data_IF_724896456373
#
_entry.id   IF_724896456373
#
_cell.length_a   1.000
_cell.length_b   1.000
_cell.length_c   1.000
_cell.angle_alpha   90.00
_cell.angle_beta   90.00
_cell.angle_gamma   90.00
#
_symmetry.space_group_name_H-M   'P 1'
#
loop_
_entity.id
_entity.type
_entity.pdbx_description
1 polymer ?
#
# COMPACT_ATOMS: atom_id res chain seq x y z
N UNK A 1 8.98 -4.81 -9.66
CA UNK A 1 9.56 -4.71 -10.86
C UNK A 1 10.88 -3.65 -9.63
N UNK A 2 10.90 -3.75 -8.25
CA UNK A 2 11.60 -2.44 -7.56
C UNK A 2 13.06 -3.93 -6.21
N UNK A 3 12.99 -4.98 -6.45
CA UNK A 3 14.21 -5.89 -5.46
C UNK A 3 15.08 -5.83 -6.33
N UNK A 4 14.75 -6.42 -7.48
CA UNK A 4 15.87 -7.22 -8.49
C UNK A 4 16.68 -5.97 -8.75
N UNK A 5 16.23 -4.76 -9.09
CA UNK A 5 17.08 -3.01 -9.82
C UNK A 5 17.74 -2.80 -8.53
N UNK A 6 17.15 -2.65 -7.56
CA UNK A 6 17.92 -2.49 -6.09
C UNK A 6 19.11 -3.32 -6.01
N UNK A 7 18.98 -4.62 -5.99
CA UNK A 7 19.90 -5.37 -5.62
C UNK A 7 21.26 -5.25 -6.97
N UNK A 8 20.52 -5.02 -7.92
CA UNK A 8 21.50 -5.02 -8.74
C UNK A 8 22.49 -3.65 -9.19
N UNK A 9 21.70 -2.32 -8.75
CA UNK A 9 21.95 -1.13 -8.48
C UNK A 9 23.11 -1.19 -7.50
N UNK A 10 22.50 -1.47 -6.05
CA UNK A 10 23.30 -1.83 -4.52
C UNK A 10 24.63 -2.41 -5.27
N UNK A 11 24.56 -3.47 -6.05
CA UNK A 11 26.03 -4.04 -5.90
C UNK A 11 26.74 -3.85 -6.97
N UNK A 12 25.94 -2.87 -7.99
CA UNK A 12 27.08 -2.19 -8.80
C UNK A 12 27.89 -0.50 -8.38
N UNK A 13 27.10 0.03 -7.18
CA UNK A 13 27.68 0.72 -6.28
C UNK A 13 28.45 0.42 -5.67
N UNK A 14 28.50 -0.93 -5.05
CA UNK A 14 29.62 -1.38 -3.98
C UNK A 14 30.42 -1.84 -4.31
N UNK A 15 30.60 -2.71 -5.78
CA UNK A 15 31.44 -2.79 -6.58
C UNK A 15 32.33 -1.42 -7.03
N UNK A 16 31.60 -0.71 -7.33
CA UNK A 16 32.34 0.83 -8.43
C UNK A 16 32.75 1.75 -7.23
N UNK A 17 32.32 1.98 -5.91
CA UNK A 17 32.87 2.71 -4.67
C UNK A 17 33.87 1.68 -4.21
N UNK A 18 32.90 0.90 -3.84
CA UNK A 18 34.52 -0.21 -3.03
C UNK A 18 35.88 -0.71 -3.42
N UNK A 19 35.92 -0.40 -4.62
CA UNK A 19 37.05 -0.76 -5.20
C UNK A 19 38.16 0.39 -5.33
N UNK A 20 37.49 1.58 -4.87
CA UNK A 20 38.16 2.68 -5.00
C UNK A 20 38.05 3.67 -3.42
N UNK A 21 37.43 3.35 -2.96
CA UNK A 21 37.50 3.85 -2.04
C UNK A 21 37.07 3.72 -0.37
N UNK A 22 36.58 2.00 -0.73
CA UNK A 22 37.01 0.66 0.35
C UNK A 22 35.92 0.44 1.05
N UNK A 23 35.40 -0.69 0.96
CA UNK A 23 34.08 -1.49 1.04
C UNK A 23 33.35 -0.90 2.12
N UNK A 24 33.39 0.08 3.33
CA UNK A 24 32.50 0.62 3.91
C UNK A 24 31.87 1.55 2.76
N UNK A 25 32.46 2.51 2.14
CA UNK A 25 31.72 3.37 1.70
C UNK A 25 31.48 2.59 0.51
N UNK A 26 31.79 1.97 -0.18
CA UNK A 26 31.05 1.20 -0.89
C UNK A 26 29.51 0.42 -0.62
N UNK A 27 29.82 -0.07 1.21
CA UNK A 27 28.21 -0.71 1.15
C UNK A 27 27.64 0.52 1.76
N UNK A 28 28.01 2.04 1.93
CA UNK A 28 27.51 2.67 2.55
C UNK A 28 26.46 3.24 0.82
N UNK A 29 27.10 3.49 -0.31
CA UNK A 29 26.80 4.13 -1.25
C UNK A 29 25.76 2.43 -1.94
N UNK A 30 25.91 1.43 -2.01
CA UNK A 30 24.94 0.20 -2.04
C UNK A 30 23.52 0.33 -1.24
N UNK A 31 23.91 1.17 0.35
CA UNK A 31 22.53 1.39 1.05
C UNK A 31 22.01 2.57 0.99
N UNK A 32 22.61 3.60 0.46
CA UNK A 32 22.02 4.81 -0.48
C UNK A 32 21.25 4.14 -1.35
N UNK A 33 21.73 3.60 -2.30
CA UNK A 33 20.77 3.24 -3.55
C UNK A 33 19.11 2.48 -3.28
N UNK A 34 19.56 1.43 -1.97
CA UNK A 34 18.64 0.98 -1.44
C UNK A 34 17.67 1.32 -0.71
N UNK A 35 17.86 2.66 0.06
CA UNK A 35 17.23 3.68 0.74
C UNK A 35 16.49 4.41 -0.28
N UNK A 36 17.20 4.58 -1.17
CA UNK A 36 16.49 5.58 -2.51
C UNK A 36 15.17 4.78 -3.73
N UNK A 37 15.99 3.54 -3.43
CA UNK A 37 14.99 2.67 -4.55
C UNK A 37 13.67 2.22 -3.95
N UNK A 38 13.85 2.04 -2.33
CA UNK A 38 12.65 1.91 -1.57
C UNK A 38 11.81 2.95 -1.00
N UNK A 39 12.58 4.21 -0.54
CA UNK A 39 12.00 5.53 0.28
C UNK A 39 11.35 6.19 -0.76
N UNK A 40 11.80 6.51 -1.96
CA UNK A 40 11.44 7.29 -2.96
C UNK A 40 9.81 6.68 -3.12
N UNK A 41 9.39 5.68 -3.85
CA UNK A 41 8.61 4.85 -4.06
C UNK A 41 7.43 5.00 -2.87
N UNK A 42 7.62 4.94 -1.32
CA UNK A 42 7.20 5.33 -0.38
C UNK A 42 6.42 6.76 -0.44
N UNK A 43 7.09 7.29 -0.11
CA UNK A 43 6.64 8.96 -0.19
C UNK A 43 6.29 9.42 -1.07
N UNK A 44 6.20 9.22 -2.46
CA UNK A 44 5.53 9.10 -3.74
C UNK A 44 4.03 8.52 -3.86
N UNK A 45 3.70 7.38 -2.80
CA UNK A 45 2.56 6.67 -2.89
C UNK A 45 2.15 7.43 -1.55
N UNK A 46 2.38 8.24 -1.07
CA UNK A 46 1.63 9.05 0.39
C UNK A 46 1.18 10.53 -0.48
N UNK A 47 2.09 10.49 -1.37
CA UNK A 47 1.95 11.99 -2.16
C UNK A 47 1.04 11.78 -3.57
N UNK A 48 0.63 10.83 -3.68
CA UNK A 48 -0.52 10.45 -4.92
C UNK A 48 0.01 10.25 -6.46
N UNK A 49 -1.29 9.50 -7.47
CA UNK A 49 -2.23 9.55 -7.35
C UNK A 49 -2.29 8.41 -8.25
N UNK A 50 -2.57 7.25 -7.86
CA UNK A 50 -2.94 5.83 -8.30
C UNK A 50 -4.36 5.74 -8.88
N UNK A 51 -4.23 5.42 -10.16
CA UNK A 51 -6.04 5.60 -11.19
C UNK A 51 -6.89 4.44 -10.32
N UNK A 52 -8.13 4.85 -10.42
CA UNK A 52 -8.67 3.67 -9.97
C UNK A 52 -8.89 2.56 -11.47
N UNK A 53 -8.54 1.35 -10.88
CA UNK A 53 -9.07 0.50 -11.76
C UNK A 53 -10.10 0.57 -12.42
N UNK A 54 -10.25 0.17 -13.47
CA UNK A 54 -11.33 0.41 -14.33
C UNK A 54 -12.29 -0.73 -14.37
N UNK A 55 -13.66 -0.27 -13.99
CA UNK A 55 -14.35 -1.47 -13.63
C UNK A 55 -14.93 -2.20 -14.87
N UNK A 56 -14.62 -1.65 -16.08
CA UNK A 56 -15.18 -2.06 -17.03
C UNK A 56 -16.85 -1.34 -17.28
N UNK A 57 -17.92 -2.17 -18.00
CA UNK A 57 -19.33 -1.78 -17.96
C UNK A 57 -19.70 -2.09 -16.27
N UNK A 58 -19.97 -0.49 -16.31
CA UNK A 58 -20.92 -0.84 -14.96
C UNK A 58 -22.26 -0.23 -15.29
N UNK A 59 -22.37 0.58 -14.10
CA UNK A 59 -24.27 0.99 -13.92
C UNK A 59 -24.14 1.87 -15.12
N UNK A 60 -23.46 2.54 -15.72
CA UNK A 60 -23.15 3.60 -17.19
C UNK A 60 -23.82 2.99 -18.37
N UNK A 61 -23.53 1.40 -18.24
CA UNK A 61 -23.64 0.43 -19.83
C UNK A 61 -24.53 -0.58 -19.62
N UNK A 62 -25.04 -0.83 -18.06
CA UNK A 62 -26.08 -2.06 -17.79
C UNK A 62 -27.05 -2.17 -17.97
N UNK A 63 -27.49 -2.40 -19.70
CA UNK A 63 -28.83 -2.68 -19.97
C UNK A 63 -29.81 -2.88 -18.77
N UNK A 64 -29.80 -3.84 -17.80
CA UNK A 64 -30.40 -5.09 -17.11
C UNK A 64 -30.30 -4.32 -16.12
N UNK A 65 -30.61 -2.51 -15.68
CA UNK A 65 -30.39 -2.15 -14.56
C UNK A 65 -32.07 -1.41 -14.66
N UNK A 66 -32.50 -0.94 -15.94
CA UNK A 66 -33.90 -0.19 -16.22
C UNK A 66 -33.96 0.82 -15.68
N UNK A 67 -35.17 1.12 -15.03
CA UNK A 67 -35.22 2.95 -14.96
C UNK A 67 -34.67 3.46 -13.37
N UNK A 68 -33.63 2.36 -12.54
CA UNK A 68 -32.88 2.34 -11.40
C UNK A 68 -31.66 3.00 -12.03
N UNK A 69 -30.81 2.59 -12.96
CA UNK A 69 -29.43 2.63 -13.58
C UNK A 69 -28.82 4.47 -12.96
N UNK A 70 -29.76 5.15 -13.47
CA UNK A 70 -28.95 6.32 -12.99
C UNK A 70 -29.24 7.23 -11.42
N UNK A 71 -29.82 6.14 -10.66
CA UNK A 71 -30.06 6.34 -9.20
C UNK A 71 -28.52 5.69 -9.02
N UNK A 72 -28.30 4.54 -9.22
CA UNK A 72 -26.66 3.87 -8.75
C UNK A 72 -25.63 4.52 -9.61
N UNK A 73 -25.46 4.96 -11.00
CA UNK A 73 -24.48 5.78 -11.37
C UNK A 73 -24.42 6.88 -10.44
N UNK A 74 -25.51 7.73 -10.12
CA UNK A 74 -25.48 9.23 -8.95
C UNK A 74 -24.87 8.14 -7.31
N UNK A 75 -25.38 7.28 -7.42
CA UNK A 75 -24.25 6.78 -6.29
C UNK A 75 -23.04 6.67 -5.91
N UNK A 76 -22.69 5.52 -7.07
CA UNK A 76 -21.55 5.50 -8.10
C UNK A 76 -20.56 6.56 -7.89
N UNK A 77 -20.83 7.75 -8.79
CA UNK A 77 -20.00 9.15 -8.98
C UNK A 77 -19.81 9.66 -7.05
N UNK A 78 -20.69 9.47 -6.38
CA UNK A 78 -20.41 9.69 -5.01
C UNK A 78 -19.70 9.10 -4.02
N UNK A 79 -19.15 8.05 -4.31
CA UNK A 79 -18.05 7.07 -3.31
C UNK A 79 -16.89 6.81 -4.49
N UNK A 80 -17.03 7.10 -5.36
CA UNK A 80 -15.58 7.00 -6.72
C UNK A 80 -14.23 8.04 -5.82
N UNK A 81 -14.49 8.95 -5.50
CA UNK A 81 -13.94 9.77 -4.28
C UNK A 81 -12.95 9.03 -3.56
N UNK A 82 -13.91 8.30 -2.60
CA UNK A 82 -13.60 7.49 -1.35
C UNK A 82 -12.93 5.84 -2.05
N UNK A 83 -13.36 5.35 -2.76
CA UNK A 83 -12.79 4.36 -3.51
C UNK A 83 -11.27 4.55 -4.05
N UNK A 84 -11.23 5.78 -4.37
CA UNK A 84 -9.61 5.99 -5.42
C UNK A 84 -8.92 6.86 -4.27
N UNK A 85 -9.20 6.99 -2.69
CA UNK A 85 -8.54 7.58 -1.72
C UNK A 85 -8.47 5.93 -0.89
N UNK A 86 -8.79 5.09 -0.75
CA UNK A 86 -9.12 3.72 -0.30
C UNK A 86 -7.60 2.90 -1.21
N UNK A 87 -7.57 3.36 -2.31
CA UNK A 87 -6.37 2.54 -3.38
C UNK A 87 -5.21 3.18 -3.24
N UNK A 88 -5.46 4.56 -3.01
CA UNK A 88 -3.87 5.20 -2.93
C UNK A 88 -3.80 4.63 -1.55
N UNK A 89 -4.16 4.92 0.03
CA UNK A 89 -3.87 4.64 1.09
C UNK A 89 -3.54 3.23 0.94
N UNK A 90 -4.25 2.16 0.53
CA UNK A 90 -3.96 1.05 0.60
C UNK A 90 -2.32 0.63 -0.27
N UNK A 91 -2.41 0.92 -1.19
CA UNK A 91 -0.99 1.20 -1.99
C UNK A 91 0.34 1.64 -1.33
N UNK A 92 0.06 3.19 -0.60
CA UNK A 92 1.31 3.46 0.22
C UNK A 92 1.18 2.79 1.69
N UNK A 93 0.26 2.70 2.19
CA UNK A 93 0.58 1.48 3.56
C UNK A 93 1.53 0.17 3.22
N UNK A 94 0.95 -0.85 2.05
CA UNK A 94 1.05 -1.66 1.38
C UNK A 94 2.97 -1.63 1.11
N UNK A 95 3.30 -0.71 0.65
CA UNK A 95 4.76 -0.26 0.07
C UNK A 95 5.52 0.02 1.28
N UNK A 96 5.08 0.81 2.55
CA UNK A 96 5.50 0.63 3.42
C UNK A 96 5.69 -0.40 4.55
N UNK A 97 4.59 -1.22 4.78
CA UNK A 97 4.21 -2.31 5.03
C UNK A 97 6.11 -3.37 4.14
N UNK A 98 5.54 -3.43 2.98
CA UNK A 98 7.00 -4.43 2.28
C UNK A 98 8.43 -3.89 2.83
N UNK A 99 8.61 -2.39 2.37
CA UNK A 99 10.26 -1.97 2.57
C UNK A 99 9.88 -2.38 4.65
N UNK A 100 9.03 -2.21 5.49
CA UNK A 100 9.32 -2.81 7.24
C UNK A 100 10.05 -4.40 6.99
N UNK A 101 9.14 -5.10 6.45
CA UNK A 101 9.73 -6.33 6.15
C UNK A 101 10.87 -6.73 5.33
N UNK A 102 11.37 -6.08 4.15
CA UNK A 102 12.74 -6.22 3.65
C UNK A 102 13.66 -5.84 4.44
N UNK A 103 13.68 -5.00 5.06
CA UNK A 103 14.78 -4.33 5.68
C UNK A 103 15.09 -4.83 7.13
N UNK A 104 14.04 -5.37 7.81
CA UNK A 104 14.28 -6.62 8.80
C UNK A 104 14.69 -7.36 9.12
N UNK A 105 14.54 -7.50 7.78
CA UNK A 105 14.90 -9.29 7.37
C UNK A 105 16.82 -9.16 6.59
N UNK A 106 17.31 -7.92 6.00
CA UNK A 106 17.99 -7.01 5.52
C UNK A 106 19.00 -6.90 7.00
N UNK A 107 18.41 -6.96 8.08
CA UNK A 107 18.84 -6.39 9.40
C UNK A 107 18.98 -7.52 10.27
N UNK A 108 18.22 -8.55 10.23
CA UNK A 108 18.37 -9.75 10.63
C UNK A 108 19.41 -10.38 10.59
N UNK A 109 19.74 -10.67 9.47
CA UNK A 109 21.17 -11.55 8.63
C UNK A 109 22.06 -10.56 8.73
N UNK A 110 22.36 -9.16 8.17
CA UNK A 110 23.36 -8.76 8.24
C UNK A 110 24.37 -8.38 9.43
N UNK A 111 23.23 -7.46 10.17
CA UNK A 111 23.67 -7.05 11.28
C UNK A 111 24.48 -7.77 12.34
N UNK A 112 24.74 -8.94 12.50
CA UNK A 112 25.36 -10.30 12.96
C UNK A 112 26.97 -10.08 12.23
N UNK A 113 26.78 -9.71 11.23
CA UNK A 113 28.56 -9.84 10.31
C UNK A 113 28.47 -8.63 9.90
N UNK A 114 27.95 -7.66 10.30
CA UNK A 114 28.32 -6.18 10.09
C UNK A 114 29.86 -5.66 11.30
N UNK A 115 28.69 -6.52 12.39
CA UNK A 115 29.21 -6.16 13.82
C UNK A 115 30.63 -6.71 14.02
N UNK A 116 30.30 -8.01 13.80
CA UNK A 116 31.95 -8.74 13.70
C UNK A 116 33.04 -8.32 12.86
N UNK A 117 32.88 -7.37 11.77
CA UNK A 117 33.66 -6.52 11.17
C UNK A 117 34.08 -5.50 11.11
N UNK A 118 32.62 -4.77 12.63
CA UNK A 118 32.98 -3.46 12.32
C UNK A 118 34.85 -2.61 12.65
N UNK A 119 34.85 -2.01 12.23
CA UNK A 119 36.28 -1.09 12.39
C UNK A 119 36.11 0.57 13.15
N UNK A 120 35.73 0.42 14.48
CA UNK A 120 35.76 1.67 15.46
C UNK A 120 36.83 3.18 15.08
N UNK A 121 37.91 2.43 13.80
CA UNK A 121 38.75 3.39 13.81
C UNK A 121 38.73 4.09 11.92
N UNK A 122 37.69 3.57 11.42
CA UNK A 122 37.27 3.59 9.90
C UNK A 122 35.89 4.52 10.11
N UNK A 123 36.19 5.90 9.68
CA UNK A 123 34.97 7.03 9.74
C UNK A 123 33.49 6.34 8.86
N UNK A 124 34.26 5.27 7.81
CA UNK A 124 33.26 4.84 6.52
C UNK A 124 32.38 3.91 7.72
N UNK A 125 33.09 2.88 8.38
CA UNK A 125 31.99 2.16 8.72
C UNK A 125 31.41 3.06 10.12
N UNK A 126 31.73 3.67 10.58
CA UNK A 126 31.26 4.19 11.80
C UNK A 126 29.86 4.68 10.79
N UNK A 127 30.37 5.35 9.99
CA UNK A 127 29.13 6.24 8.87
C UNK A 127 27.74 5.50 8.42
N UNK A 128 28.22 4.38 7.79
CA UNK A 128 27.73 3.16 7.54
C UNK A 128 26.23 2.30 8.43
N UNK A 129 27.23 2.08 9.42
CA UNK A 129 26.43 1.64 11.06
C UNK A 129 25.33 2.79 11.17
N UNK A 130 25.59 4.08 11.45
CA UNK A 130 24.95 4.90 12.16
C UNK A 130 23.88 4.95 10.82
N UNK A 131 23.58 5.21 9.69
CA UNK A 131 22.81 5.43 8.56
C UNK A 131 22.43 3.88 8.02
N UNK A 132 22.66 3.05 8.58
CA UNK A 132 21.97 1.48 8.34
C UNK A 132 20.86 1.30 9.34
N UNK A 133 21.29 1.30 10.85
CA UNK A 133 20.54 1.27 12.04
C UNK A 133 19.97 2.44 12.30
N UNK A 134 20.13 4.04 12.05
CA UNK A 134 18.90 4.83 11.97
C UNK A 134 17.63 4.89 10.90
N UNK A 135 18.37 3.66 9.37
CA UNK A 135 16.82 3.81 8.42
C UNK A 135 16.22 2.67 9.29
N UNK A 136 16.85 1.57 9.26
CA UNK A 136 16.15 0.14 9.66
C UNK A 136 14.90 0.51 10.86
N UNK A 137 15.50 1.09 11.78
CA UNK A 137 14.63 1.93 13.19
C UNK A 137 13.80 2.63 12.34
N UNK A 138 13.56 3.26 11.85
CA UNK A 138 13.09 4.28 10.99
C UNK A 138 11.75 3.80 10.43
N UNK A 139 12.12 2.93 9.61
CA UNK A 139 11.11 2.44 8.32
C UNK A 139 10.24 1.69 9.78
N UNK A 140 10.85 1.19 10.31
CA UNK A 140 10.35 0.05 11.64
C UNK A 140 9.08 0.57 12.29
N UNK A 141 9.70 2.04 13.15
CA UNK A 141 8.90 2.64 13.99
C UNK A 141 7.79 3.37 12.91
N UNK A 142 8.10 3.54 11.42
CA UNK A 142 6.77 4.33 10.99
C UNK A 142 5.70 3.60 10.66
N UNK A 143 6.17 2.18 9.93
CA UNK A 143 5.33 1.58 9.49
C UNK A 143 4.55 0.54 11.06
N UNK A 144 4.83 0.58 12.10
CA UNK A 144 4.03 0.39 13.30
C UNK A 144 3.35 1.62 13.38
N UNK A 145 3.96 3.01 13.76
CA UNK A 145 2.85 3.58 14.43
C UNK A 145 1.93 4.25 13.29
N UNK A 146 2.23 3.66 11.94
CA UNK A 146 1.03 4.01 10.84
C UNK A 146 -0.09 3.03 10.78
N UNK A 147 0.35 1.96 11.62
CA UNK A 147 -0.03 0.86 11.23
C UNK A 147 -0.37 0.19 9.87
N UNK A 148 0.52 -0.06 9.17
CA UNK A 148 0.83 -0.20 7.76
C UNK A 148 -0.29 -1.25 7.46
N UNK A 149 0.30 -2.79 8.24
CA UNK A 149 -0.37 -4.28 7.46
C UNK A 149 -1.55 -3.86 8.31
N UNK A 150 -2.77 -3.30 8.87
CA UNK A 150 -3.76 -3.12 9.61
C UNK A 150 -4.34 -2.33 8.32
N UNK A 151 -4.06 -1.29 8.31
CA UNK A 151 -4.55 -0.02 7.25
C UNK A 151 -4.46 -0.15 5.79
N UNK A 152 -3.62 -1.42 5.31
CA UNK A 152 -3.23 -2.05 3.91
C UNK A 152 -4.64 -2.87 3.48
N UNK A 153 -4.62 -3.44 4.65
CA UNK A 153 -5.30 -4.73 4.27
C UNK A 153 -6.87 -4.08 5.08
N UNK A 154 -7.16 -3.41 5.43
CA UNK A 154 -8.07 -2.53 5.68
C UNK A 154 -8.70 -2.06 4.38
N UNK A 155 -8.18 -0.89 3.93
CA UNK A 155 -8.53 -0.75 2.89
C UNK A 155 -8.75 -1.36 1.63
N UNK A 156 -7.81 -2.69 0.76
CA UNK A 156 -8.44 -3.87 0.13
C UNK A 156 -9.74 -4.39 0.75
N UNK A 157 -9.77 -4.71 1.83
CA UNK A 157 -11.24 -5.33 2.36
C UNK A 157 -12.17 -4.59 1.75
N UNK A 158 -11.93 -3.81 2.41
CA UNK A 158 -13.31 -2.71 1.41
C UNK A 158 -13.86 -2.28 0.30
N UNK A 159 -12.46 -2.01 -0.31
CA UNK A 159 -11.85 -1.62 -1.61
C UNK A 159 -13.15 -3.35 -2.61
N UNK A 160 -12.45 -4.45 -2.08
CA UNK A 160 -12.84 -5.86 -2.20
C UNK A 160 -14.75 -5.66 -1.93
N UNK A 161 -15.20 -5.55 -1.09
CA UNK A 161 -16.66 -5.46 -0.48
C UNK A 161 -17.26 -4.69 -1.38
N UNK A 162 -17.39 -3.65 -2.03
CA UNK A 162 -17.71 -3.14 -2.46
C UNK A 162 -17.63 -3.06 -4.20
N UNK A 163 -16.84 -3.73 -4.42
CA UNK A 163 -16.78 -4.31 -6.24
C UNK A 163 -17.43 -5.37 -5.70
N UNK A 164 -17.57 -6.16 -5.26
CA UNK A 164 -17.95 -7.82 -5.46
C UNK A 164 -19.55 -7.46 -5.10
N UNK A 165 -20.35 -7.26 -3.78
CA UNK A 165 -21.87 -6.11 -3.95
C UNK A 165 -21.95 -5.25 -5.32
N UNK A 166 -21.31 -4.54 -6.15
CA UNK A 166 -21.59 -4.07 -6.98
C UNK A 166 -21.84 -5.09 -8.39
N UNK A 167 -21.03 -5.93 -8.55
CA UNK A 167 -21.32 -7.18 -9.17
C UNK A 167 -22.32 -8.30 -9.16
N UNK A 168 -22.58 -8.09 -7.66
CA UNK A 168 -23.50 -8.93 -7.26
C UNK A 168 -24.83 -8.58 -7.55
N UNK A 169 -25.05 -6.77 -7.24
CA UNK A 169 -26.45 -6.31 -8.39
C UNK A 169 -26.47 -6.64 -9.50
N UNK A 170 -25.52 -6.08 -10.35
CA UNK A 170 -25.04 -6.03 -11.74
C UNK A 170 -25.61 -7.57 -12.67
N UNK A 171 -25.40 -8.95 -11.90
CA UNK A 171 -24.99 -10.31 -12.11
C UNK A 171 -26.98 -10.82 -12.17
N UNK A 172 -27.44 -9.77 -11.19
CA UNK A 172 -28.20 -10.76 -10.74
C UNK A 172 -29.84 -9.58 -10.61
N UNK A 173 -29.58 -8.92 -11.36
CA UNK A 173 -30.22 -7.51 -11.90
C UNK A 173 -31.38 -7.57 -13.22
N UNK A 174 -32.96 -8.05 -12.42
CA UNK A 174 -33.99 -8.36 -12.90
C UNK A 174 -34.73 -7.11 -13.21
N UNK A 175 -34.83 -5.84 -14.04
CA UNK A 175 -35.67 -5.45 -13.86
C UNK A 175 -37.47 -5.48 -14.28
N UNK A 176 -37.70 -6.92 -14.54
CA UNK A 176 -39.25 -7.55 -14.23
C UNK A 176 -39.57 -7.74 -13.17
N UNK A 177 -38.60 -7.83 -11.89
CA UNK A 177 -38.87 -8.56 -11.18
C UNK A 177 -38.95 -7.36 -9.90
N UNK A 178 -40.84 -7.52 -9.62
CA UNK A 178 -40.90 -6.99 -8.64
C UNK A 178 -40.30 -6.15 -7.26
N UNK A 179 -39.55 -7.28 -6.94
CA UNK A 179 -38.90 -6.48 -5.92
C UNK A 179 -37.13 -6.11 -6.34
N UNK A 180 -36.63 -5.92 -7.22
CA UNK A 180 -35.97 -5.39 -7.58
C UNK A 180 -35.64 -4.14 -7.05
N UNK A 181 -36.46 -2.84 -6.85
CA UNK A 181 -36.02 -2.18 -6.27
C UNK A 181 -35.94 -2.12 -4.76
N UNK A 182 -36.49 -3.21 -4.05
CA UNK A 182 -35.79 -3.56 -2.73
C UNK A 182 -34.34 -4.01 -2.92
N UNK A 183 -33.77 -4.84 -3.92
CA UNK A 183 -32.38 -5.19 -3.97
C UNK A 183 -32.01 -3.93 -4.21
N UNK A 184 -31.94 -2.82 -5.24
CA UNK A 184 -31.18 -1.69 -5.09
C UNK A 184 -31.00 -1.30 -3.89
N UNK A 185 -32.48 -0.80 -3.27
CA UNK A 185 -31.91 -0.14 -1.66
C UNK A 185 -30.91 -0.96 -0.71
N UNK A 186 -31.64 -2.29 -1.09
CA UNK A 186 -30.53 -3.05 0.01
C UNK A 186 -29.02 -2.72 -0.29
N UNK A 187 -28.73 -2.94 -1.58
CA UNK A 187 -27.29 -2.33 -2.03
C UNK A 187 -26.84 -0.96 -1.50
N UNK A 188 -27.19 -0.40 -2.02
CA UNK A 188 -27.37 1.14 -1.42
C UNK A 188 -26.98 1.17 0.18
N UNK A 189 -27.93 0.62 0.93
CA UNK A 189 -27.62 0.50 2.10
C UNK A 189 -26.33 -0.27 2.85
N UNK A 190 -25.80 -1.60 1.97
CA UNK A 190 -24.58 -2.01 2.65
C UNK A 190 -23.29 -0.99 1.88
N UNK A 191 -23.73 -0.35 1.05
CA UNK A 191 -22.57 0.74 0.56
C UNK A 191 -21.90 1.35 1.84
N UNK A 192 -23.34 1.89 2.36
CA UNK A 192 -23.30 2.63 3.24
C UNK A 192 -22.68 2.57 4.48
N UNK A 193 -22.66 1.01 4.56
CA UNK A 193 -22.10 0.36 5.94
C UNK A 193 -20.74 0.20 6.09
N UNK A 194 -20.12 -0.44 4.30
CA UNK A 194 -19.00 -0.57 3.75
C UNK A 194 -17.90 0.75 4.03
N UNK A 195 -18.72 1.93 3.86
CA UNK A 195 -18.18 3.01 4.13
C UNK A 195 -18.38 3.60 5.79
N UNK A 196 -19.10 3.39 6.48
CA UNK A 196 -18.79 3.77 7.70
C UNK A 196 -17.65 2.92 8.27
N UNK A 197 -17.34 1.27 8.36
CA UNK A 197 -16.18 0.29 8.33
C UNK A 197 -15.43 1.08 7.74
N UNK A 198 -15.15 1.39 6.08
CA UNK A 198 -13.56 1.81 5.69
C UNK A 198 -13.20 3.76 6.77
N UNK A 199 -14.32 4.10 7.10
CA UNK A 199 -14.13 4.96 8.20
C UNK A 199 -13.17 4.77 9.70
N UNK A 200 -13.86 3.38 10.17
CA UNK A 200 -13.03 3.21 11.07
C UNK A 200 -11.34 2.92 10.86
N UNK A 201 -11.06 2.50 9.91
CA UNK A 201 -9.93 1.92 9.18
C UNK A 201 -9.37 3.44 9.22
N UNK A 202 -9.67 4.38 8.33
CA UNK A 202 -9.01 5.61 8.21
C UNK A 202 -8.78 6.14 9.56
N UNK A 203 -9.82 6.29 10.55
CA UNK A 203 -9.56 6.86 11.86
C UNK A 203 -8.49 6.15 12.82
N UNK A 204 -8.46 4.55 12.46
CA UNK A 204 -7.13 3.90 13.28
C UNK A 204 -8.62 3.55 14.54
N UNK A 205 -9.55 3.52 14.74
CA UNK A 205 -10.21 2.93 15.75
C UNK A 205 -10.67 1.25 15.37
N UNK A 206 -10.60 0.57 16.20
CA UNK A 206 -10.70 -0.65 16.13
C UNK A 206 -12.34 -0.72 15.66
N UNK A 207 -12.89 -1.81 15.12
CA UNK A 207 -14.39 -2.08 15.10
C UNK A 207 -14.69 -2.28 16.34
N UNK A 208 -15.57 -1.30 17.43
CA UNK A 208 -15.83 -1.87 18.44
C UNK A 208 -16.81 -3.09 18.03
N UNK A 209 -16.37 -4.46 18.78
CA UNK A 209 -16.77 -5.64 18.77
C UNK A 209 -18.36 -5.39 19.06
N UNK A 210 -18.85 -6.12 18.25
CA UNK A 210 -20.63 -5.76 18.57
C UNK A 210 -20.67 -7.44 17.89
#
# INVERSE_FOLDING_TARGET
MSLLAMMILGIAALIGVGTRQGWWYGGLAALAVGIGTTGVPIIWSFLGFVPLNDPGPWFEQARNLGTHAPRLEAHYKRIKGTLRYWKNKAAAHQRLHQARVMWSLISGVSLPLLVQRFDKNAPGAILFMTVFTTWTGLISVLAYTLKSEEKYQGFRQQESDFYDEGRRLLDFADPADPKFAESVDAYIRIIDQIRRVGRRVETGSPPSAV
#
